data_IF_778225178307
#
_entry.id   IF_778225178307
#
_cell.length_a   1.000
_cell.length_b   1.000
_cell.length_c   1.000
_cell.angle_alpha   90.00
_cell.angle_beta   90.00
_cell.angle_gamma   90.00
#
_symmetry.space_group_name_H-M   'P 1'
#
loop_
_entity.id
_entity.type
_entity.pdbx_description
1 polymer ?
#
# COMPACT_ATOMS: atom_id res chain seq x y z
N UNK A 1 11.50 5.06 0.87
CA UNK A 1 9.90 4.57 0.62
C UNK A 1 9.24 4.40 2.07
N UNK A 2 7.67 5.08 1.78
CA UNK A 2 6.91 5.15 3.00
C UNK A 2 6.21 3.68 2.95
N UNK A 3 6.24 3.22 4.43
CA UNK A 3 5.50 2.17 5.07
C UNK A 3 3.76 1.58 4.93
N UNK A 4 3.16 2.38 3.55
CA UNK A 4 2.07 1.88 3.23
C UNK A 4 1.06 0.70 3.49
N UNK A 5 2.08 -0.85 3.93
CA UNK A 5 1.65 -2.25 4.33
C UNK A 5 1.17 -1.74 5.80
N UNK A 6 1.94 -1.13 7.02
CA UNK A 6 1.63 -0.81 7.93
C UNK A 6 0.70 0.23 8.26
N UNK A 7 0.61 0.83 7.39
CA UNK A 7 -0.72 2.01 7.00
C UNK A 7 -2.18 1.32 6.73
N UNK A 8 -2.05 0.90 6.22
CA UNK A 8 -3.60 -0.05 5.87
C UNK A 8 -3.78 -0.81 6.81
N UNK A 9 -2.90 -1.71 7.62
CA UNK A 9 -3.02 -2.73 8.58
C UNK A 9 -3.49 -1.53 9.84
N UNK A 10 -3.61 -0.46 9.79
CA UNK A 10 -3.73 0.31 11.18
C UNK A 10 -4.51 1.19 10.73
N UNK A 11 -5.48 1.45 9.39
CA UNK A 11 -6.82 2.57 9.39
C UNK A 11 -7.35 1.53 8.45
N UNK A 12 -7.34 0.32 7.98
CA UNK A 12 -8.74 -0.37 7.48
C UNK A 12 -8.74 -1.27 8.58
N UNK A 13 -9.46 -1.27 9.45
CA UNK A 13 -9.84 -2.52 10.38
C UNK A 13 -11.18 -3.45 10.29
N UNK A 14 -12.06 -1.99 9.77
CA UNK A 14 -13.70 -2.22 8.96
C UNK A 14 -13.58 -2.33 8.07
N UNK A 15 -13.73 -3.79 7.09
CA UNK A 15 -13.78 -3.64 5.66
C UNK A 15 -15.35 -4.53 5.45
N UNK A 16 -15.98 -5.16 6.33
CA UNK A 16 -17.11 -6.01 5.74
C UNK A 16 -18.20 -5.78 6.45
N UNK A 17 -18.08 -4.46 7.48
CA UNK A 17 -19.19 -3.99 8.07
C UNK A 17 -19.66 -2.41 7.55
N UNK A 18 -21.30 -2.10 7.10
CA UNK A 18 -21.04 -0.55 7.04
C UNK A 18 -21.43 -0.33 8.48
N UNK A 19 -21.58 1.62 8.70
CA UNK A 19 -22.12 2.36 9.34
C UNK A 19 -23.43 1.37 10.25
N UNK A 20 -23.95 1.01 9.25
CA UNK A 20 -25.35 0.46 9.68
C UNK A 20 -25.35 -0.75 10.39
N UNK A 21 -24.23 -1.18 10.88
CA UNK A 21 -23.79 -2.96 11.46
C UNK A 21 -24.62 -4.02 9.97
N UNK A 22 -24.51 -3.35 8.58
CA UNK A 22 -25.01 -4.75 7.44
C UNK A 22 -23.52 -4.70 6.82
N UNK A 23 -23.66 -6.07 6.60
CA UNK A 23 -22.50 -6.45 5.76
C UNK A 23 -22.04 -6.08 4.38
N UNK A 24 -20.91 -5.49 4.10
CA UNK A 24 -20.22 -4.97 2.86
C UNK A 24 -20.11 -6.46 1.89
N UNK A 25 -21.44 -5.92 1.05
CA UNK A 25 -21.04 -7.32 -0.69
C UNK A 25 -20.31 -6.14 -1.57
N UNK A 26 -18.48 -6.71 -1.17
CA UNK A 26 -17.85 -6.15 -2.34
C UNK A 26 -18.13 -6.06 -3.49
N UNK A 27 -18.24 -7.03 -4.00
CA UNK A 27 -18.56 -8.01 -5.47
C UNK A 27 -19.75 -7.14 -6.06
N UNK A 28 -20.53 -6.08 -5.18
CA UNK A 28 -21.76 -5.70 -6.12
C UNK A 28 -21.43 -4.43 -6.11
N UNK A 29 -20.36 -3.68 -5.48
CA UNK A 29 -20.25 -2.09 -5.17
C UNK A 29 -19.85 -1.85 -6.52
N UNK A 30 -20.56 -0.80 -7.05
CA UNK A 30 -19.85 0.13 -8.38
C UNK A 30 -19.65 1.04 -8.39
N UNK A 31 -19.52 1.99 -7.54
CA UNK A 31 -18.89 3.08 -7.07
C UNK A 31 -18.58 3.33 -5.48
N UNK A 32 -17.04 4.12 -5.53
CA UNK A 32 -16.59 4.53 -4.41
C UNK A 32 -16.70 6.32 -4.14
N UNK A 33 -16.81 6.65 -3.08
CA UNK A 33 -16.53 7.97 -2.82
C UNK A 33 -15.46 8.47 -1.69
N UNK A 34 -14.87 8.98 -2.27
CA UNK A 34 -13.80 9.67 -0.61
C UNK A 34 -13.86 11.40 -0.96
N UNK A 35 -13.92 11.30 0.18
CA UNK A 35 -14.33 13.26 0.28
C UNK A 35 -13.28 13.57 1.42
N UNK A 36 -12.66 14.67 1.32
CA UNK A 36 -11.47 15.42 1.78
C UNK A 36 -12.08 15.62 3.27
N UNK A 37 -13.28 16.24 3.15
CA UNK A 37 -14.03 16.44 4.72
C UNK A 37 -14.41 15.40 5.27
N UNK A 38 -13.89 13.98 5.52
CA UNK A 38 -14.64 12.58 6.15
C UNK A 38 -13.48 12.06 5.60
N UNK A 39 -12.12 12.14 5.90
CA UNK A 39 -11.42 11.23 5.58
C UNK A 39 -11.18 9.65 6.27
N UNK A 40 -11.86 9.50 7.40
CA UNK A 40 -12.19 8.30 8.07
C UNK A 40 -13.22 7.61 7.69
N UNK A 41 -14.06 7.84 6.23
CA UNK A 41 -14.95 7.09 6.23
C UNK A 41 -14.93 6.70 4.45
N UNK A 42 -15.08 5.77 4.37
CA UNK A 42 -15.38 5.42 2.86
C UNK A 42 -16.48 5.15 1.98
N UNK A 43 -17.42 5.96 1.16
CA UNK A 43 -18.82 6.15 0.69
C UNK A 43 -18.99 4.52 0.19
N UNK A 44 -19.72 4.31 -0.03
CA UNK A 44 -20.04 3.40 -1.46
C UNK A 44 -21.40 3.11 -1.69
N UNK A 45 -21.71 2.91 -3.45
CA UNK A 45 -23.17 2.78 -3.58
C UNK A 45 -23.04 1.08 -4.51
N UNK A 46 -24.38 0.65 -4.27
CA UNK A 46 -24.25 -0.43 -5.41
C UNK A 46 -24.80 -0.29 -6.33
N UNK A 47 -25.80 0.91 -6.47
CA UNK A 47 -26.76 1.43 -7.90
C UNK A 47 -26.28 2.80 -8.50
N UNK A 48 -26.08 2.87 -9.93
CA UNK A 48 -25.92 4.49 -10.11
C UNK A 48 -27.38 5.93 -9.68
N UNK A 49 -28.47 4.84 -9.36
CA UNK A 49 -29.55 5.76 -8.80
C UNK A 49 -30.02 5.98 -7.80
N UNK A 50 -29.15 5.26 -6.49
CA UNK A 50 -29.50 5.35 -5.24
C UNK A 50 -28.58 7.11 -4.81
N UNK A 51 -29.51 8.18 -4.56
CA UNK A 51 -28.78 9.42 -4.47
C UNK A 51 -28.16 9.42 -3.14
N UNK A 52 -28.38 8.30 -1.98
CA UNK A 52 -27.09 8.47 -0.99
C UNK A 52 -26.09 7.18 -0.84
N UNK A 53 -24.89 7.95 -0.38
CA UNK A 53 -23.99 6.78 0.48
C UNK A 53 -24.04 6.07 1.36
N UNK A 54 -24.06 4.77 1.06
CA UNK A 54 -23.72 4.16 2.62
C UNK A 54 -21.96 4.83 2.68
N UNK A 55 -21.74 4.26 3.71
CA UNK A 55 -20.19 4.32 4.54
C UNK A 55 -19.68 3.46 5.40
N UNK A 56 -18.73 3.33 5.04
CA UNK A 56 -17.99 2.00 5.74
C UNK A 56 -17.01 2.76 6.56
N UNK A 57 -16.73 2.72 8.02
CA UNK A 57 -16.02 3.72 8.85
C UNK A 57 -14.85 3.56 8.73
N UNK A 58 -13.81 3.76 8.67
CA UNK A 58 -12.36 3.34 8.46
C UNK A 58 -11.90 3.74 10.26
N UNK A 59 -12.21 2.40 11.10
CA UNK A 59 -11.57 2.63 12.40
C UNK A 59 -10.15 2.94 12.76
N UNK A 60 -9.53 3.85 13.02
CA UNK A 60 -8.17 3.82 13.67
C UNK A 60 -8.10 2.96 14.97
N UNK A 61 -7.36 1.76 15.45
CA UNK A 61 -7.50 1.10 16.58
C UNK A 61 -7.22 1.76 17.96
N UNK A 62 -7.40 3.45 17.60
CA UNK A 62 -7.39 4.27 18.86
C UNK A 62 -8.54 4.64 18.95
N UNK A 63 -9.71 4.64 17.99
CA UNK A 63 -11.14 5.17 17.95
C UNK A 63 -12.28 3.96 18.84
N UNK A 64 -11.45 2.50 19.44
CA UNK A 64 -12.34 1.48 20.03
C UNK A 64 -11.94 2.01 21.61
N UNK A 65 -10.83 2.54 22.04
CA UNK A 65 -10.14 2.55 23.40
C UNK A 65 -10.16 4.23 24.14
N UNK A 66 -10.28 5.27 23.11
CA UNK A 66 -10.38 6.52 23.72
C UNK A 66 -11.37 7.53 23.09
N UNK A 67 -12.44 7.93 23.70
CA UNK A 67 -13.09 9.26 23.48
C UNK A 67 -12.09 10.65 23.54
N UNK A 68 -11.14 10.51 23.15
CA UNK A 68 -9.73 11.57 22.88
C UNK A 68 -8.74 11.02 21.68
N UNK A 69 -9.61 10.85 20.36
CA UNK A 69 -8.09 10.44 19.60
C UNK A 69 -8.95 11.06 17.71
N UNK A 70 -9.63 12.14 17.70
CA UNK A 70 -9.33 12.45 16.05
C UNK A 70 -8.18 12.96 16.35
N UNK A 71 -7.73 12.60 14.54
CA UNK A 71 -5.93 13.17 14.27
C UNK A 71 -5.08 12.17 15.31
N UNK A 72 -4.70 11.47 14.54
CA UNK A 72 -3.44 10.72 13.58
C UNK A 72 -3.55 9.82 12.96
N UNK A 73 -3.91 10.28 11.80
CA UNK A 73 -3.27 9.94 10.03
C UNK A 73 -2.15 11.20 9.65
N UNK A 74 -2.24 12.12 10.95
CA UNK A 74 -0.96 13.07 10.56
C UNK A 74 0.30 12.28 11.28
N UNK A 75 0.51 11.37 11.72
CA UNK A 75 1.97 11.04 12.26
C UNK A 75 2.34 10.39 11.17
N UNK A 76 3.77 11.38 10.96
CA UNK A 76 4.66 11.04 9.62
C UNK A 76 4.94 9.34 9.27
N UNK A 77 4.57 9.42 8.42
CA UNK A 77 4.67 7.91 7.93
C UNK A 77 5.96 7.37 7.75
N UNK A 78 6.25 5.94 8.64
CA UNK A 78 7.64 5.33 8.78
C UNK A 78 7.84 5.50 7.56
N UNK A 79 9.35 5.66 7.43
CA UNK A 79 10.38 4.19 6.29
C UNK A 79 9.82 3.46 6.24
N UNK A 80 9.66 2.43 5.25
CA UNK A 80 10.10 1.08 5.34
C UNK A 80 11.07 0.34 5.08
N UNK A 81 12.24 1.14 4.40
CA UNK A 81 13.17 1.14 4.60
C UNK A 81 14.08 2.27 5.84
N UNK A 82 15.44 1.79 5.90
CA UNK A 82 15.85 2.57 7.28
C UNK A 82 17.51 2.89 6.69
N UNK A 83 17.68 2.56 5.39
CA UNK A 83 18.75 2.44 4.75
C UNK A 83 18.56 2.21 3.43
N UNK A 84 18.93 2.70 2.25
CA UNK A 84 19.07 2.25 0.94
C UNK A 84 19.66 1.02 0.82
N UNK A 85 18.64 0.05 -0.28
CA UNK A 85 18.62 -1.40 -0.35
C UNK A 85 19.89 -1.73 -0.80
N UNK A 86 20.76 -2.92 -0.73
CA UNK A 86 22.14 -2.94 -1.37
C UNK A 86 21.72 -3.68 -2.65
N UNK A 87 22.48 -3.18 -3.78
CA UNK A 87 21.91 -4.49 -4.88
C UNK A 87 23.56 -5.47 -5.00
N UNK A 88 23.35 -6.45 -6.00
CA UNK A 88 24.35 -7.48 -6.13
C UNK A 88 25.38 -6.19 -7.04
N UNK A 89 26.73 -6.87 -6.14
CA UNK A 89 28.08 -6.00 -7.12
C UNK A 89 28.31 -6.43 -8.54
N UNK A 90 27.57 -7.68 -9.05
CA UNK A 90 27.71 -7.71 -10.51
C UNK A 90 26.63 -7.23 -11.16
N UNK A 91 25.61 -6.98 -10.60
CA UNK A 91 24.52 -6.20 -11.05
C UNK A 91 25.02 -4.79 -10.89
N UNK A 92 25.67 -4.30 -10.29
CA UNK A 92 25.99 -2.74 -10.33
C UNK A 92 26.82 -2.56 -11.45
N UNK A 93 27.80 -3.50 -11.43
CA UNK A 93 29.23 -3.33 -12.48
C UNK A 93 28.07 -3.37 -14.17
N UNK A 94 26.90 -4.22 -14.50
CA UNK A 94 25.91 -4.38 -15.38
C UNK A 94 25.75 -2.70 -15.55
N UNK A 95 25.00 -1.81 -14.76
CA UNK A 95 24.54 -1.09 -14.94
C UNK A 95 25.61 0.24 -14.85
N UNK A 96 26.97 0.08 -14.61
CA UNK A 96 27.62 1.02 -14.83
C UNK A 96 28.19 0.98 -16.05
N UNK A 97 28.16 -0.47 -16.65
CA UNK A 97 28.77 -0.34 -17.84
C UNK A 97 27.59 -0.17 -19.10
N UNK A 98 26.50 0.00 -18.93
CA UNK A 98 25.30 0.52 -19.49
C UNK A 98 25.37 2.27 -19.44
N UNK A 99 25.34 2.53 -18.18
CA UNK A 99 25.97 3.89 -18.16
C UNK A 99 26.91 4.58 -19.11
N UNK A 100 28.25 3.79 -19.25
CA UNK A 100 29.32 3.98 -20.04
C UNK A 100 29.33 3.93 -21.64
N UNK A 101 27.75 2.82 -21.63
CA UNK A 101 27.45 2.67 -23.77
C UNK A 101 26.57 4.22 -23.77
N UNK A 102 26.40 5.16 -22.82
CA UNK A 102 25.26 6.00 -22.90
C UNK A 102 23.52 5.03 -23.16
N UNK A 103 23.43 3.88 -22.68
CA UNK A 103 22.13 3.74 -22.93
C UNK A 103 21.02 4.23 -21.81
N UNK A 104 21.74 4.56 -20.34
CA UNK A 104 21.53 5.05 -19.67
C UNK A 104 21.98 6.33 -19.33
N UNK A 105 20.49 7.74 -19.54
CA UNK A 105 20.79 8.76 -19.85
C UNK A 105 21.58 9.55 -18.33
N UNK A 106 22.22 10.60 -19.21
CA UNK A 106 23.65 11.39 -18.23
C UNK A 106 22.85 11.60 -16.85
N UNK A 107 22.06 12.39 -16.77
CA UNK A 107 20.86 13.11 -15.72
C UNK A 107 20.79 11.78 -14.70
N UNK A 108 20.58 10.40 -15.29
CA UNK A 108 20.42 9.28 -13.76
C UNK A 108 21.49 8.71 -13.84
N UNK A 109 22.82 9.10 -14.44
CA UNK A 109 24.03 8.07 -14.57
C UNK A 109 24.48 8.14 -12.50
N UNK A 110 24.52 9.56 -12.14
CA UNK A 110 25.05 9.43 -10.76
C UNK A 110 24.67 8.98 -9.93
N UNK A 111 22.95 8.63 -9.93
CA UNK A 111 22.35 7.56 -9.04
C UNK A 111 22.55 6.24 -9.22
N UNK A 112 22.61 5.64 -10.26
CA UNK A 112 23.54 4.55 -10.15
C UNK A 112 25.02 4.41 -9.94
N UNK A 113 25.73 5.22 -9.89
CA UNK A 113 26.92 5.36 -9.51
C UNK A 113 26.88 5.03 -7.67
N UNK A 114 26.14 5.93 -7.25
CA UNK A 114 25.89 5.77 -5.67
C UNK A 114 24.91 4.44 -4.90
N UNK A 115 24.24 3.92 -5.94
CA UNK A 115 23.92 2.71 -5.14
C UNK A 115 24.75 1.70 -4.38
N UNK A 116 24.19 1.54 -3.31
CA UNK A 116 25.27 0.36 -2.13
C UNK A 116 25.25 -0.91 -2.83
N UNK A 117 26.28 -1.62 -2.44
CA UNK A 117 26.37 -2.84 -2.74
C UNK A 117 26.58 -3.90 -1.53
N UNK A 118 25.86 -5.14 -1.91
CA UNK A 118 26.46 -6.22 -1.17
C UNK A 118 26.70 -7.47 -2.25
N UNK A 119 27.78 -8.35 -1.58
CA UNK A 119 28.33 -9.97 -1.83
C UNK A 119 26.97 -10.72 -1.85
N UNK A 120 26.11 -11.03 -0.76
CA UNK A 120 25.33 -11.90 -0.01
C UNK A 120 23.80 -11.84 -0.58
N UNK A 121 23.55 -10.46 -0.92
CA UNK A 121 22.07 -10.09 -1.23
C UNK A 121 21.71 -10.63 -2.76
N UNK A 122 20.87 -11.64 -2.74
CA UNK A 122 19.95 -11.92 -3.57
C UNK A 122 19.16 -10.78 -4.41
N UNK A 123 19.35 -10.69 -5.27
CA UNK A 123 18.49 -9.12 -6.07
C UNK A 123 16.75 -9.95 -6.86
N UNK A 124 16.16 -11.18 -5.88
CA UNK A 124 15.22 -11.54 -6.01
C UNK A 124 13.81 -10.83 -5.41
N UNK A 125 12.67 -10.85 -5.75
CA UNK A 125 11.77 -10.69 -4.87
C UNK A 125 10.99 -11.94 -4.06
N UNK A 126 10.70 -12.05 -2.98
CA UNK A 126 10.08 -13.09 -2.21
C UNK A 126 9.28 -13.69 -3.47
N UNK A 127 8.58 -15.17 -3.69
CA UNK A 127 8.09 -15.38 -4.61
C UNK A 127 6.79 -15.18 -3.52
N UNK A 128 5.48 -15.23 -4.22
CA UNK A 128 4.17 -15.11 -3.98
C UNK A 128 4.26 -16.47 -3.03
N UNK A 129 3.49 -16.56 -2.20
CA UNK A 129 2.98 -17.92 -1.07
C UNK A 129 1.97 -18.41 -2.26
N UNK A 130 2.28 -19.08 -3.41
CA UNK A 130 0.89 -19.67 -4.10
C UNK A 130 -0.26 -20.74 -3.01
N UNK A 131 -1.58 -19.56 -2.66
CA UNK A 131 -2.15 -20.31 -1.84
C UNK A 131 -2.95 -21.20 -2.92
N UNK A 132 -3.49 -22.47 -2.52
CA UNK A 132 -4.06 -23.44 -2.76
C UNK A 132 -5.33 -23.21 -3.08
N UNK A 133 -5.83 -22.69 -3.87
CA UNK A 133 -7.32 -22.50 -3.91
C UNK A 133 -7.83 -23.86 -4.76
N UNK A 134 -8.15 -24.76 -3.54
CA UNK A 134 -8.92 -25.99 -4.64
C UNK A 134 -10.20 -25.44 -4.43
N UNK A 135 -10.49 -25.10 -5.48
CA UNK A 135 -12.04 -25.31 -5.99
C UNK A 135 -12.91 -26.40 -5.67
N UNK A 136 -13.11 -27.07 -4.58
CA UNK A 136 -14.28 -27.67 -4.86
C UNK A 136 -15.62 -27.49 -4.95
N UNK A 137 -15.57 -27.68 -6.14
CA UNK A 137 -17.28 -27.84 -6.81
C UNK A 137 -18.09 -28.44 -6.13
N UNK A 138 -19.28 -27.97 -5.61
CA UNK A 138 -20.31 -28.91 -5.27
C UNK A 138 -21.34 -27.99 -6.03
#
# INVERSE_FOLDING_TARGET
MLDLKHLVQTTVFNRNVDDAGEKVSWLKVKVFQYRRDTPASIGYKYNYEEDDFRRIPLGTASVRRSRHSTSKMTEALPPLYHKQLPILEAKKRDLITLCRKNVIPKNLQQWFHNLPTSKTTVDRAAEPAMSDDSDEEF
#
